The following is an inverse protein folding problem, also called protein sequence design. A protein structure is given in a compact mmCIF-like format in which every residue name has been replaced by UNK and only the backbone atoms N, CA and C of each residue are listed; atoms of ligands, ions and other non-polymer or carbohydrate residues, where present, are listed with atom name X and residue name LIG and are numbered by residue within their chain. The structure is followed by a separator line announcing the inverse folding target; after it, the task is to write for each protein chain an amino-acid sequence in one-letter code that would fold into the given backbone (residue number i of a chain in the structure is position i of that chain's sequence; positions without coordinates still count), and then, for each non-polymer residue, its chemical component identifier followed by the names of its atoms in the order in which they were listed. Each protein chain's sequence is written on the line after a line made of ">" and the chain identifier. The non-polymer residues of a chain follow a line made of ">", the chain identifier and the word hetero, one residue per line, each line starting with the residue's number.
data_IF_205024841250
#
_entry.id   IF_205024841250
#
_cell.length_a   1.000
_cell.length_b   1.000
_cell.length_c   1.000
_cell.angle_alpha   90.00
_cell.angle_beta   90.00
_cell.angle_gamma   90.00
#
_symmetry.space_group_name_H-M   'P 1'
#
loop_
_entity.id
_entity.type
_entity.pdbx_description
1 polymer ?
#
# COMPACT_ATOMS: atom_id res chain seq x y z
N UNK A 1 -7.11 8.31 4.41
CA UNK A 1 -5.99 8.92 4.86
C UNK A 1 -5.01 9.11 4.26
N UNK A 2 -4.68 10.06 3.88
CA UNK A 2 -3.67 10.23 2.85
C UNK A 2 -2.52 10.01 3.42
N UNK A 3 -1.58 9.36 2.93
CA UNK A 3 0.13 9.00 3.73
C UNK A 3 0.69 10.28 2.13
N UNK A 4 0.60 10.24 1.11
CA UNK A 4 1.23 11.03 0.20
C UNK A 4 1.82 12.11 0.42
N UNK A 5 1.00 13.08 0.02
CA UNK A 5 1.54 14.72 -0.41
C UNK A 5 1.20 16.07 0.06
N UNK A 6 -0.06 15.78 0.67
CA UNK A 6 -0.82 16.72 0.69
C UNK A 6 -0.28 17.97 2.48
N UNK A 7 0.56 17.14 2.91
CA UNK A 7 0.92 17.42 4.26
C UNK A 7 0.29 18.07 4.55
N UNK A 8 -0.67 17.67 5.01
CA UNK A 8 -1.87 18.54 6.12
C UNK A 8 -1.60 17.63 7.20
N UNK A 9 -1.74 16.33 6.93
CA UNK A 9 -1.31 15.36 8.39
C UNK A 9 0.11 15.34 8.57
N UNK A 10 0.29 15.38 10.04
CA UNK A 10 1.32 15.54 10.65
C UNK A 10 1.62 14.24 11.32
N UNK A 11 1.96 13.63 10.21
CA UNK A 11 2.48 12.03 10.33
C UNK A 11 3.96 12.28 10.21
N UNK A 12 4.51 11.26 11.25
CA UNK A 12 5.83 11.18 10.62
C UNK A 12 6.11 9.74 9.49
N UNK A 13 6.82 10.27 8.41
CA UNK A 13 6.71 9.79 7.60
C UNK A 13 8.12 8.30 7.31
N UNK A 14 8.83 8.46 8.47
CA UNK A 14 9.82 7.68 8.88
C UNK A 14 8.93 6.37 8.95
N UNK A 15 7.94 6.65 10.05
CA UNK A 15 7.38 5.35 10.12
C UNK A 15 6.73 4.38 9.59
N UNK A 16 6.27 4.99 7.90
CA UNK A 16 5.99 4.42 6.87
C UNK A 16 6.78 3.88 6.49
N UNK A 17 6.71 2.22 5.89
CA UNK A 17 7.52 1.15 5.29
C UNK A 17 8.21 1.88 4.08
N UNK A 18 9.51 1.56 3.67
CA UNK A 18 9.55 1.48 1.89
C UNK A 18 8.28 1.08 1.07
N UNK A 19 8.74 -0.47 1.84
CA UNK A 19 7.32 -1.15 0.77
C UNK A 19 6.13 -0.45 0.68
N UNK A 20 5.23 0.29 1.64
CA UNK A 20 3.99 0.56 1.48
C UNK A 20 4.15 1.69 0.67
N UNK A 21 5.37 2.47 0.63
CA UNK A 21 5.94 3.78 -0.07
C UNK A 21 5.49 3.65 -1.39
N UNK A 22 6.14 2.29 -1.71
CA UNK A 22 6.61 1.70 -2.94
C UNK A 22 5.08 1.28 -3.91
N UNK A 23 4.35 0.68 -2.97
CA UNK A 23 2.86 0.55 -3.65
C UNK A 23 2.03 1.44 -3.84
N UNK A 24 1.96 2.31 -3.37
CA UNK A 24 1.27 3.29 -2.86
C UNK A 24 1.99 4.28 -4.22
N UNK A 25 3.12 4.68 -4.86
CA UNK A 25 3.17 5.19 -5.72
C UNK A 25 3.32 4.33 -7.18
N UNK A 26 3.46 3.26 -7.42
CA UNK A 26 2.98 1.87 -8.23
C UNK A 26 1.57 2.74 -8.52
N UNK A 27 0.74 2.72 -7.95
CA UNK A 27 -0.80 2.75 -8.02
C UNK A 27 -0.96 4.08 -8.56
N UNK A 28 -0.52 5.55 -7.49
CA UNK A 28 -0.72 6.36 -8.57
C UNK A 28 0.38 7.10 -9.62
N UNK A 29 1.42 6.46 -9.39
CA UNK A 29 2.46 7.24 -10.55
C UNK A 29 1.83 6.28 -11.83
N UNK A 30 2.36 5.34 -11.89
CA UNK A 30 2.25 4.12 -13.55
C UNK A 30 0.37 3.96 -13.26
N UNK A 31 -0.20 3.61 -12.21
CA UNK A 31 -1.40 3.00 -12.45
C UNK A 31 -2.45 4.14 -12.62
N UNK A 32 -2.08 5.52 -11.81
CA UNK A 32 -3.04 6.81 -12.12
C UNK A 32 -4.08 6.75 -11.54
N UNK A 33 -4.40 5.55 -10.28
CA UNK A 33 -5.21 5.56 -8.98
C UNK A 33 -4.63 6.55 -8.22
N UNK A 34 -6.04 6.12 -7.31
CA UNK A 34 -6.10 7.08 -6.29
C UNK A 34 -5.35 5.97 -5.08
N UNK A 35 -4.31 5.92 -3.63
CA UNK A 35 -4.51 5.26 -3.07
C UNK A 35 -3.82 6.02 -1.67
N UNK A 36 -4.34 5.25 -0.43
CA UNK A 36 -4.12 5.67 0.51
C UNK A 36 -4.08 4.84 1.79
N UNK A 37 -2.95 4.92 2.70
CA UNK A 37 -2.96 4.52 3.84
C UNK A 37 -4.09 4.51 4.96
N UNK A 38 -5.03 3.75 5.37
CA UNK A 38 -6.35 3.69 6.07
C UNK A 38 -5.67 2.56 7.27
N UNK A 39 -7.10 3.12 8.05
CA UNK A 39 -7.49 2.14 9.35
C UNK A 39 -6.37 2.10 10.46
N UNK A 40 -5.95 1.40 11.54
CA UNK A 40 -5.18 1.00 12.07
C UNK A 40 -3.49 1.82 12.52
N UNK A 41 -3.17 1.63 10.83
CA UNK A 41 -1.93 2.33 10.90
C UNK A 41 -1.99 3.68 10.83
N UNK A 42 -2.88 4.30 10.74
CA UNK A 42 -3.38 5.69 10.83
C UNK A 42 -3.32 6.09 11.49
N UNK A 43 -4.25 5.34 12.93
CA UNK A 43 -4.42 5.99 14.18
C UNK A 43 -3.55 5.55 14.79
N UNK A 44 -2.58 4.41 14.86
CA UNK A 44 -0.96 4.17 15.41
C UNK A 44 0.04 5.23 15.13
N UNK A 45 -0.36 5.82 13.80
CA UNK A 45 0.91 6.83 13.66
C UNK A 45 0.12 8.36 13.96
N UNK A 46 -0.96 8.89 14.68
CA UNK A 46 -2.04 9.53 15.10
C UNK A 46 -1.17 9.44 16.58
N UNK A 47 -0.96 8.55 17.18
CA UNK A 47 -1.18 8.37 18.76
C UNK A 47 0.73 8.31 19.04
N UNK A 48 1.65 8.54 17.54
CA UNK A 48 2.96 8.22 17.80
C UNK A 48 2.99 6.73 18.31
N UNK A 49 2.64 5.52 17.28
CA UNK A 49 2.72 4.61 18.09
C UNK A 49 3.55 3.63 16.29
N UNK A 50 4.36 2.64 16.64
CA UNK A 50 4.59 2.07 15.52
C UNK A 50 3.62 0.97 14.93
N UNK A 51 2.86 1.28 13.69
CA UNK A 51 1.77 0.40 13.22
C UNK A 51 2.40 -1.15 13.31
N UNK A 52 1.36 -2.27 13.46
CA UNK A 52 1.77 -3.46 12.86
C UNK A 52 1.33 -4.26 11.57
N UNK A 53 0.64 -3.41 11.15
CA UNK A 53 -0.69 -3.52 9.66
C UNK A 53 -0.44 -2.18 8.94
N UNK A 54 -0.43 -2.71 7.82
CA UNK A 54 -0.28 -1.52 6.62
C UNK A 54 -1.42 -1.42 5.88
N UNK A 55 -2.39 -0.74 6.00
CA UNK A 55 -3.42 -1.08 5.00
C UNK A 55 -3.77 -0.06 4.08
N UNK A 56 -4.15 -0.32 2.60
CA UNK A 56 -4.23 0.84 1.93
C UNK A 56 -5.32 0.69 1.17
N UNK A 57 -5.95 1.89 0.91
CA UNK A 57 -7.43 2.06 0.44
C UNK A 57 -7.02 2.53 -1.08
N UNK A 58 -7.77 1.79 -2.72
CA UNK A 58 -7.64 2.06 -3.69
C UNK A 58 -8.70 2.32 -4.56
N UNK A 59 -8.73 2.96 -5.42
CA UNK A 59 -9.85 2.75 -6.89
C UNK A 59 -9.80 1.91 -7.75
N UNK A 60 -8.85 1.75 -7.74
CA UNK A 60 -8.19 0.23 -8.94
C UNK A 60 -9.15 -1.14 -8.24
N UNK A 61 -9.29 -1.45 -9.36
CA UNK A 61 -9.76 -3.20 -9.03
C UNK A 61 -8.90 -4.03 -8.66
N UNK A 62 -9.46 -5.11 -7.84
CA UNK A 62 -8.25 -5.91 -7.78
C UNK A 62 -7.61 -6.55 -9.04
N UNK A 63 -8.23 -6.82 -9.96
CA UNK A 63 -7.11 -7.39 -11.38
C UNK A 63 -6.44 -6.25 -11.80
N UNK A 64 -7.27 -4.49 -11.16
CA UNK A 64 -6.27 -3.59 -12.23
C UNK A 64 -4.92 -3.48 -10.79
N UNK A 65 -5.23 -3.88 -9.66
CA UNK A 65 -4.22 -3.46 -9.01
C UNK A 65 -2.81 -4.66 -9.22
N UNK A 66 -3.00 -5.87 -9.26
CA UNK A 66 -1.97 -7.08 -9.18
C UNK A 66 -1.76 -6.78 -10.80
N UNK A 67 -2.56 -6.75 -11.91
CA UNK A 67 -1.64 -6.42 -12.90
C UNK A 67 -0.58 -5.12 -13.16
N UNK A 68 -1.19 -4.45 -12.63
CA UNK A 68 0.06 -2.88 -12.17
C UNK A 68 1.42 -3.30 -11.78
N UNK A 69 1.12 -3.73 -10.41
CA UNK A 69 1.78 -3.87 -9.07
C UNK A 69 2.70 -4.83 -9.68
N UNK A 70 2.17 -6.09 -10.38
CA UNK A 70 3.18 -7.35 -11.04
C UNK A 70 3.95 -6.88 -12.08
N UNK A 71 3.68 -5.58 -12.92
CA UNK A 71 4.27 -5.16 -13.59
C UNK A 71 5.89 -4.38 -13.43
N UNK A 72 5.39 -3.68 -12.98
CA UNK A 72 6.49 -2.69 -12.00
C UNK A 72 7.37 -3.61 -11.11
N UNK A 73 7.03 -4.26 -10.38
CA UNK A 73 7.50 -5.54 -9.92
C UNK A 73 8.81 -6.10 -10.78
N UNK A 74 8.00 -6.63 -11.53
CA UNK A 74 8.95 -7.56 -12.61
C UNK A 74 10.35 -6.56 -13.32
N UNK A 75 9.48 -5.23 -13.35
CA UNK A 75 11.05 -4.31 -14.04
C UNK A 75 11.51 -3.69 -13.05
N UNK A 76 11.48 -3.67 -12.02
CA UNK A 76 11.91 -3.38 -10.75
C UNK A 76 13.07 -4.85 -10.28
N UNK A 77 12.85 -5.41 -10.48
CA UNK A 77 13.52 -6.94 -9.99
C UNK A 77 13.04 -7.05 -8.51
N UNK A 78 11.63 -6.68 -7.99
CA UNK A 78 11.36 -6.84 -6.88
C UNK A 78 10.29 -8.03 -6.93
N UNK A 79 10.68 -8.79 -5.54
CA UNK A 79 10.10 -10.06 -5.38
C UNK A 79 8.99 -9.73 -4.41
N UNK A 80 7.53 -10.37 -5.40
CA UNK A 80 6.54 -9.96 -4.72
C UNK A 80 5.42 -11.16 -4.38
N UNK A 81 4.62 -11.40 -3.63
CA UNK A 81 4.01 -12.38 -3.47
C UNK A 81 2.82 -12.07 -3.38
N UNK A 82 1.63 -12.38 -3.87
CA UNK A 82 0.31 -12.10 -3.87
C UNK A 82 -0.51 -13.25 -3.44
N UNK A 83 -1.46 -12.67 -2.33
CA UNK A 83 -2.03 -13.72 -1.30
C UNK A 83 -3.94 -13.25 -1.83
N UNK A 84 -4.57 -14.04 -1.91
CA UNK A 84 -6.14 -13.84 -2.61
C UNK A 84 -6.88 -14.14 -1.43
N UNK A 85 -6.82 -14.39 -0.43
CA UNK A 85 -7.62 -14.75 0.50
C UNK A 85 -8.99 -13.97 0.63
N UNK A 86 -8.28 -12.96 0.47
CA UNK A 86 -9.22 -11.84 1.17
C UNK A 86 -10.03 -10.88 -0.43
N UNK A 87 -9.79 -11.55 -1.17
CA UNK A 87 -10.23 -11.65 -2.76
C UNK A 87 -11.96 -11.22 -2.83
N UNK A 88 -12.82 -12.16 -2.08
CA UNK A 88 -14.23 -12.20 -2.33
C UNK A 88 -14.75 -10.72 -1.52
N UNK A 89 -13.59 -10.01 -0.94
CA UNK A 89 -14.19 -8.78 0.10
C UNK A 89 -13.43 -7.52 -0.78
N UNK A 90 -12.97 -8.09 -1.89
CA UNK A 90 -12.19 -6.57 -2.94
C UNK A 90 -10.84 -6.46 -2.60
N UNK A 91 -10.13 -7.09 -1.43
CA UNK A 91 -9.32 -7.16 -0.85
C UNK A 91 -7.65 -8.03 -1.36
N UNK A 92 -6.59 -8.06 -1.84
CA UNK A 92 -5.49 -8.22 -2.06
C UNK A 92 -3.98 -8.12 -1.06
N UNK A 93 -3.56 -8.89 -0.71
CA UNK A 93 -2.32 -8.82 0.10
C UNK A 93 -1.30 -9.30 -0.38
N UNK A 94 -0.25 -8.07 -0.79
CA UNK A 94 0.92 -8.20 -1.63
C UNK A 94 2.37 -8.44 -0.18
N UNK A 95 2.78 -9.18 -0.83
CA UNK A 95 4.05 -9.54 0.20
C UNK A 95 4.78 -8.81 -0.63
N UNK A 96 5.78 -7.95 0.12
CA UNK A 96 7.40 -7.20 -0.35
C UNK A 96 8.06 -7.34 0.40
N UNK A 97 9.39 -8.35 0.43
CA UNK A 97 10.18 -8.28 1.08
C UNK A 97 10.21 -8.83 1.94
N UNK A 98 8.98 -9.93 2.24
CA UNK A 98 8.41 -10.20 3.46
C UNK A 98 7.45 -9.71 4.25
N UNK A 99 7.01 -8.51 3.86
CA UNK A 99 6.37 -7.56 4.50
C UNK A 99 5.11 -7.61 3.96
N UNK A 100 3.86 -7.84 4.60
CA UNK A 100 2.31 -7.61 4.13
C UNK A 100 1.50 -6.65 4.09
N UNK A 101 1.10 -6.32 3.00
CA UNK A 101 0.61 -5.07 2.65
C UNK A 101 -0.96 -5.06 2.22
N UNK A 102 -1.88 -5.01 2.30
CA UNK A 102 -3.61 -5.30 2.50
C UNK A 102 -3.93 -3.90 1.45
N UNK A 103 -4.49 -4.07 0.36
CA UNK A 103 -4.87 -3.24 -0.50
C UNK A 103 -5.97 -3.72 -0.81
#
# INVERSE_FOLDING_TARGET
>A
MIASDRGYMTFNNAMIPEGAKYLIYILTKYGRFQAYLVGGCVRDMCMNRIPHDWDITTNATPNEMISIIETICKRDERNIQIVLTGLKHGTVTFVLDGEGYEI
#
